data_IF_377567024381
#
_entry.id   IF_377567024381
#
_cell.length_a   1.000
_cell.length_b   1.000
_cell.length_c   1.000
_cell.angle_alpha   90.00
_cell.angle_beta   90.00
_cell.angle_gamma   90.00
#
_symmetry.space_group_name_H-M   'P 1'
#
loop_
_entity.id
_entity.type
_entity.pdbx_description
1 polymer ?
#
# COMPACT_ATOMS: atom_id res chain seq x y z
N UNK A 1 1.79 -3.84 -17.38
CA UNK A 1 2.02 -2.37 -17.20
C UNK A 1 3.78 -2.70 -16.87
N UNK A 2 4.74 -1.47 -17.78
CA UNK A 2 5.71 -1.30 -18.07
C UNK A 2 5.85 -0.28 -16.73
N UNK A 3 7.72 0.31 -16.04
CA UNK A 3 8.09 0.56 -15.17
C UNK A 3 7.41 2.26 -15.42
N UNK A 4 7.39 2.76 -16.90
CA UNK A 4 6.96 4.36 -17.32
C UNK A 4 5.23 4.65 -16.77
N UNK A 5 4.88 3.72 -16.94
CA UNK A 5 3.61 3.62 -17.21
C UNK A 5 3.13 3.51 -16.17
N UNK A 6 3.89 2.34 -15.16
CA UNK A 6 3.27 2.56 -13.37
C UNK A 6 3.95 3.53 -12.64
N UNK A 7 4.83 4.43 -12.94
CA UNK A 7 5.26 6.06 -12.38
C UNK A 7 4.39 7.12 -12.96
N UNK A 8 3.83 7.04 -14.39
CA UNK A 8 3.04 7.99 -14.45
C UNK A 8 1.55 7.63 -13.94
N UNK A 9 1.10 6.67 -13.66
CA UNK A 9 -0.30 6.30 -13.23
C UNK A 9 0.14 6.81 -11.16
N UNK A 10 0.84 6.60 -11.04
CA UNK A 10 1.09 6.76 -9.47
C UNK A 10 1.21 8.48 -9.25
N UNK A 11 1.77 9.33 -10.40
CA UNK A 11 2.31 10.71 -10.46
C UNK A 11 0.61 11.33 -10.80
N UNK A 12 -0.24 10.59 -11.75
CA UNK A 12 -1.47 10.89 -11.85
C UNK A 12 -2.49 10.83 -10.58
N UNK A 13 -1.99 9.67 -10.06
CA UNK A 13 -3.29 9.54 -8.89
C UNK A 13 -2.87 10.98 -7.60
N UNK A 14 -2.22 11.08 -7.11
CA UNK A 14 -1.16 12.05 -6.61
C UNK A 14 -1.99 13.11 -6.94
N UNK A 15 -2.15 13.51 -8.07
CA UNK A 15 -2.55 15.27 -8.97
C UNK A 15 -4.14 14.97 -8.73
N UNK A 16 -5.06 13.71 -8.92
CA UNK A 16 -6.09 13.58 -8.74
C UNK A 16 -6.89 13.69 -7.42
N UNK A 17 -6.05 13.11 -6.68
CA UNK A 17 -6.27 12.85 -5.15
C UNK A 17 -5.36 13.67 -4.18
N UNK A 18 -5.00 14.62 -4.34
CA UNK A 18 -4.59 15.02 -3.38
C UNK A 18 -4.27 15.20 -1.38
N UNK A 19 -5.71 15.05 -1.79
CA UNK A 19 -5.96 15.10 0.13
C UNK A 19 -5.79 13.52 0.54
N UNK A 20 -5.38 12.35 -0.48
CA UNK A 20 -5.29 11.00 -0.24
C UNK A 20 -3.71 11.06 0.68
N UNK A 21 -4.29 10.27 1.66
CA UNK A 21 -3.11 9.67 2.57
C UNK A 21 -3.09 8.55 2.92
N UNK A 22 -1.21 8.05 3.20
CA UNK A 22 -0.90 6.84 3.59
C UNK A 22 -0.36 7.14 4.98
N UNK A 23 -0.36 6.17 5.63
CA UNK A 23 0.19 5.86 6.81
C UNK A 23 1.03 4.62 7.33
N UNK A 24 2.61 4.84 6.93
CA UNK A 24 2.68 3.39 7.62
C UNK A 24 2.40 2.84 8.94
N UNK A 25 2.04 1.54 8.81
CA UNK A 25 1.60 0.96 10.51
C UNK A 25 2.92 0.15 10.68
N UNK A 26 3.47 -0.79 9.92
CA UNK A 26 4.54 -1.47 10.43
C UNK A 26 5.04 -1.56 8.78
N UNK A 27 6.67 -2.03 9.04
CA UNK A 27 7.47 -2.88 7.54
C UNK A 27 8.14 -3.98 8.43
N UNK A 28 8.22 -5.14 7.53
CA UNK A 28 8.92 -6.11 8.09
C UNK A 28 9.65 -6.52 6.94
N UNK A 29 11.15 -6.78 7.16
CA UNK A 29 12.24 -7.45 5.96
C UNK A 29 12.38 -8.42 6.61
N UNK A 30 12.11 -9.83 5.22
CA UNK A 30 13.36 -11.29 5.34
C UNK A 30 13.78 -10.84 4.12
N UNK A 31 15.10 -11.04 4.09
CA UNK A 31 16.14 -11.86 3.26
C UNK A 31 15.43 -10.80 2.27
N UNK A 32 15.11 -11.24 0.62
CA UNK A 32 15.24 -9.69 -0.34
C UNK A 32 13.43 -9.49 -0.26
N UNK A 33 12.85 -10.05 0.45
CA UNK A 33 11.20 -9.56 0.36
C UNK A 33 11.68 -8.22 1.53
N UNK A 34 10.16 -7.50 1.46
CA UNK A 34 9.92 -6.66 2.34
C UNK A 34 8.22 -6.07 2.62
N UNK A 35 7.82 -6.14 3.24
CA UNK A 35 6.31 -6.52 3.74
C UNK A 35 6.02 -5.47 4.32
N UNK A 36 5.00 -4.42 3.57
CA UNK A 36 4.61 -3.16 4.32
C UNK A 36 3.39 -3.35 4.33
N UNK A 37 2.80 -2.87 6.01
CA UNK A 37 1.08 -2.69 6.21
C UNK A 37 1.19 -1.02 6.46
N UNK A 38 0.01 -0.70 5.27
CA UNK A 38 -0.54 0.71 5.56
C UNK A 38 -2.09 0.78 5.73
N UNK A 39 -2.35 2.14 6.17
CA UNK A 39 -3.73 2.50 6.69
C UNK A 39 -3.90 3.66 5.48
N UNK A 40 -4.39 3.40 4.22
CA UNK A 40 -4.84 4.98 3.46
C UNK A 40 -6.22 5.35 3.70
N UNK A 41 -6.20 7.04 3.25
CA UNK A 41 -7.49 7.63 3.92
C UNK A 41 -7.46 8.21 2.29
N UNK A 42 -8.66 8.01 1.70
CA UNK A 42 -9.18 8.29 0.23
C UNK A 42 -10.34 9.92 0.32
N UNK A 43 -10.30 10.64 -0.30
CA UNK A 43 -11.39 11.16 -0.37
C UNK A 43 -12.82 10.48 -0.01
N UNK A 44 -13.73 11.49 0.75
CA UNK A 44 -15.20 10.91 1.15
C UNK A 44 -15.09 10.23 2.70
N UNK A 45 -13.37 9.78 3.53
CA UNK A 45 -13.18 9.50 3.76
C UNK A 45 -13.45 7.99 4.17
N UNK A 46 -13.12 7.05 2.73
CA UNK A 46 -13.21 6.25 2.45
C UNK A 46 -11.56 5.21 3.46
N UNK A 47 -11.31 4.69 4.37
CA UNK A 47 -10.08 4.00 4.96
C UNK A 47 -10.21 2.93 4.38
N UNK A 48 -9.03 2.39 4.13
CA UNK A 48 -8.21 0.96 3.23
C UNK A 48 -7.25 0.84 3.89
N UNK A 49 -7.02 -0.58 4.39
CA UNK A 49 -5.60 -1.40 4.81
C UNK A 49 -5.13 -2.08 3.50
N UNK A 50 -3.75 -1.99 3.51
CA UNK A 50 -2.93 -2.48 2.29
C UNK A 50 -1.70 -3.26 2.67
N UNK A 51 -1.39 -4.34 2.38
CA UNK A 51 -0.56 -5.13 2.43
C UNK A 51 0.29 -5.03 0.65
N UNK A 52 1.20 -4.76 0.63
CA UNK A 52 2.61 -4.53 0.01
C UNK A 52 3.45 -5.35 0.38
N UNK A 53 3.57 -6.11 -1.01
CA UNK A 53 5.10 -7.01 -0.78
C UNK A 53 6.17 -6.64 -2.28
N UNK A 54 7.19 -6.42 -1.50
CA UNK A 54 8.20 -6.20 -2.75
C UNK A 54 9.06 -7.14 -2.60
N UNK A 55 9.67 -7.38 -3.70
CA UNK A 55 11.18 -7.98 -4.07
C UNK A 55 12.07 -7.98 -4.52
N UNK A 56 13.42 -7.44 -3.64
CA UNK A 56 14.87 -6.95 -4.32
C UNK A 56 15.42 -8.24 -4.99
N UNK A 57 16.04 -7.55 -5.98
CA UNK A 57 17.18 -8.15 -6.85
C UNK A 57 18.80 -7.52 -5.58
N UNK A 58 19.52 -8.58 -6.47
CA UNK A 58 21.18 -7.78 -5.41
C UNK A 58 21.47 -6.56 -5.44
N UNK A 59 21.04 -5.60 -6.36
CA UNK A 59 21.53 -4.32 -6.73
C UNK A 59 20.53 -3.55 -5.84
N UNK A 60 19.23 -4.01 -5.15
CA UNK A 60 18.34 -3.25 -4.42
C UNK A 60 17.34 -2.36 -5.01
N UNK A 61 17.14 -3.35 -6.51
CA UNK A 61 15.91 -2.82 -7.45
C UNK A 61 14.75 -3.63 -7.04
N UNK A 62 13.47 -3.21 -6.81
CA UNK A 62 11.94 -3.87 -6.73
C UNK A 62 12.23 -4.26 -7.74
N UNK A 63 11.89 -5.79 -7.80
CA UNK A 63 11.93 -6.47 -9.00
C UNK A 63 10.42 -7.22 -9.09
N UNK A 64 10.08 -7.15 -8.36
CA UNK A 64 8.45 -7.54 -7.90
C UNK A 64 7.66 -7.07 -7.04
N UNK A 65 6.27 -6.72 -7.42
CA UNK A 65 5.09 -6.31 -6.03
C UNK A 65 3.96 -6.78 -6.34
N UNK A 66 3.05 -6.74 -5.39
CA UNK A 66 2.05 -7.60 -5.01
C UNK A 66 1.14 -7.11 -3.93
N UNK A 67 0.19 -6.85 -4.07
CA UNK A 67 -1.07 -6.26 -2.67
C UNK A 67 -2.08 -7.40 -2.43
N UNK A 68 -2.53 -6.63 -1.26
CA UNK A 68 -3.67 -7.07 -0.75
C UNK A 68 -3.65 -5.52 -0.24
N UNK A 69 -5.18 -4.88 -0.74
CA UNK A 69 -6.27 -4.15 -0.27
C UNK A 69 -7.88 -4.88 0.07
N UNK A 70 -8.11 -4.13 1.50
CA UNK A 70 -9.09 -4.63 1.86
C UNK A 70 -9.50 -2.69 2.46
N UNK A 71 -10.87 -2.50 2.06
CA UNK A 71 -11.73 -1.53 2.80
C UNK A 71 -11.82 -1.56 4.05
N UNK A 72 -11.72 -0.92 5.45
CA UNK A 72 -11.94 -1.41 6.68
C UNK A 72 -13.64 -1.20 7.04
N UNK A 73 -13.94 -1.89 7.47
CA UNK A 73 -15.25 -2.39 7.53
C UNK A 73 -16.30 -1.79 8.74
N UNK A 74 -16.89 -0.94 8.58
CA UNK A 74 -18.08 -0.39 9.41
C UNK A 74 -18.14 -1.04 10.85
N UNK A 75 -18.83 -2.35 10.44
CA UNK A 75 -18.41 -3.78 11.61
C UNK A 75 -17.78 -4.64 11.72
N UNK A 76 -16.71 -4.68 12.71
CA UNK A 76 -15.91 -6.01 13.26
C UNK A 76 -16.52 -6.88 13.97
N UNK A 77 -15.86 -8.46 13.58
CA UNK A 77 -16.68 -9.74 14.10
C UNK A 77 -15.39 -9.45 15.78
N UNK A 78 -14.69 -8.81 15.86
CA UNK A 78 -13.75 -8.50 16.63
C UNK A 78 -13.39 -7.20 17.73
N UNK A 79 -12.71 -6.92 18.26
CA UNK A 79 -12.65 -5.79 18.78
C UNK A 79 -10.97 -5.12 18.76
N UNK A 80 -10.50 -5.74 18.17
CA UNK A 80 -9.00 -6.11 18.05
C UNK A 80 -8.08 -4.44 16.95
N UNK A 81 -9.45 -4.02 16.26
CA UNK A 81 -9.09 -3.03 15.25
C UNK A 81 -8.46 -3.92 13.77
N UNK A 82 -8.67 -2.87 12.73
CA UNK A 82 -7.27 -3.89 11.57
C UNK A 82 -6.16 -3.20 11.49
N UNK A 83 -5.83 -2.82 12.81
CA UNK A 83 -4.37 -2.34 12.79
C UNK A 83 -3.73 -1.84 13.91
#
# INVERSE_FOLDING_TARGET
MNLKEFIKYFDKIQVEYPEKSIKFVRAVAEDNLVALHTHQIWPGNEEYVTMDFFRFDCDGKIVEHWDSIQQIPEESANNNGMY
#
